data_IF_959169669174
#
_entry.id   IF_959169669174
#
_cell.length_a   1.000
_cell.length_b   1.000
_cell.length_c   1.000
_cell.angle_alpha   90.00
_cell.angle_beta   90.00
_cell.angle_gamma   90.00
#
_symmetry.space_group_name_H-M   'P 1'
#
loop_
_entity.id
_entity.type
_entity.pdbx_description
1 polymer ?
#
# COMPACT_ATOMS: atom_id res chain seq x y z
N UNK A 1 -7.70 24.48 -11.80
CA UNK A 1 -6.06 24.77 -11.19
C UNK A 1 -5.79 22.71 -11.69
N UNK A 2 -5.10 22.45 -12.84
CA UNK A 2 -4.33 21.30 -13.18
C UNK A 2 -2.89 20.94 -12.32
N UNK A 3 -2.84 20.42 -11.70
CA UNK A 3 -1.59 19.94 -11.07
C UNK A 3 -1.13 18.96 -11.87
N UNK A 4 -0.06 18.68 -12.48
CA UNK A 4 0.55 17.65 -12.84
C UNK A 4 1.54 17.50 -11.85
N UNK A 5 1.28 16.09 -11.61
CA UNK A 5 2.94 15.91 -10.26
C UNK A 5 4.11 15.64 -11.45
N UNK A 6 4.93 16.02 -11.31
CA UNK A 6 6.01 16.32 -11.75
C UNK A 6 7.22 15.81 -10.41
N UNK A 7 7.74 14.25 -10.48
CA UNK A 7 8.68 13.61 -10.28
C UNK A 7 10.28 14.87 -10.25
N UNK A 8 10.93 15.29 -9.12
CA UNK A 8 12.00 16.04 -9.56
C UNK A 8 13.31 14.80 -9.96
N UNK A 9 13.81 15.45 -10.53
CA UNK A 9 14.99 14.91 -11.97
C UNK A 9 15.99 14.83 -10.63
N UNK A 10 16.38 14.26 -9.66
CA UNK A 10 17.72 13.95 -8.87
C UNK A 10 17.63 13.25 -7.79
N UNK A 11 17.77 11.94 -7.77
CA UNK A 11 19.01 11.31 -7.78
C UNK A 11 18.94 9.31 -8.25
N UNK A 12 19.44 8.92 -9.31
CA UNK A 12 19.49 7.80 -9.72
C UNK A 12 20.20 6.80 -8.22
N UNK A 13 20.50 7.37 -7.27
CA UNK A 13 20.91 6.74 -5.73
C UNK A 13 20.35 6.71 -4.91
N UNK A 14 18.80 7.33 -4.86
CA UNK A 14 17.87 7.37 -3.69
C UNK A 14 17.11 6.48 -3.59
N UNK A 15 16.83 5.35 -4.73
CA UNK A 15 15.58 4.64 -5.18
C UNK A 15 16.16 3.13 -3.98
N UNK A 16 17.70 2.89 -3.94
CA UNK A 16 17.84 2.30 -2.58
C UNK A 16 17.62 2.19 -1.13
N UNK A 17 18.37 3.74 -0.54
CA UNK A 17 17.77 4.36 0.19
C UNK A 17 16.29 4.74 0.69
N UNK A 18 15.34 4.94 -0.42
CA UNK A 18 13.97 4.97 -0.32
C UNK A 18 13.16 3.49 -0.08
N UNK A 19 13.77 2.46 -0.65
CA UNK A 19 13.41 1.09 -0.84
C UNK A 19 13.68 0.52 0.75
N UNK A 20 14.98 0.83 1.48
CA UNK A 20 15.20 0.74 2.39
C UNK A 20 14.72 1.12 3.61
N UNK A 21 14.08 2.52 3.25
CA UNK A 21 13.06 3.09 4.36
C UNK A 21 11.78 2.91 4.04
N UNK A 22 11.21 2.12 3.06
CA UNK A 22 10.02 1.77 2.86
C UNK A 22 10.10 0.17 4.00
N UNK A 23 10.73 -0.34 3.67
CA UNK A 23 11.12 -1.71 4.14
C UNK A 23 11.16 -1.40 6.06
N UNK A 24 11.52 -0.81 6.31
CA UNK A 24 11.87 0.00 7.89
C UNK A 24 10.50 0.01 8.04
N UNK A 25 9.52 1.33 7.43
CA UNK A 25 8.13 1.20 7.83
C UNK A 25 7.57 0.03 8.00
N UNK A 26 7.70 -1.01 6.69
CA UNK A 26 6.69 -2.16 6.86
C UNK A 26 6.91 -2.42 7.98
N UNK A 27 8.44 -3.04 8.14
CA UNK A 27 8.57 -3.92 9.19
C UNK A 27 8.28 -3.47 11.01
N UNK A 28 8.38 -2.19 10.90
CA UNK A 28 7.89 -1.48 12.27
C UNK A 28 5.99 -1.02 12.43
N UNK A 29 5.58 -1.31 11.34
CA UNK A 29 4.28 -1.58 11.09
C UNK A 29 3.36 -2.56 11.28
N UNK A 30 4.39 -3.89 11.88
CA UNK A 30 4.06 -4.98 11.91
C UNK A 30 4.89 -5.40 13.20
N UNK A 31 5.49 -4.89 13.57
CA UNK A 31 6.73 -5.31 14.97
C UNK A 31 5.41 -5.69 16.12
N UNK A 32 6.07 -6.95 16.62
CA UNK A 32 5.14 -7.44 17.86
C UNK A 32 3.77 -8.16 17.04
N UNK A 33 3.26 -8.37 16.43
CA UNK A 33 2.51 -8.95 15.49
C UNK A 33 2.96 -10.41 15.63
N UNK A 34 4.23 -10.95 15.66
CA UNK A 34 4.00 -12.43 15.41
C UNK A 34 4.53 -12.65 16.62
N UNK A 35 4.47 -12.06 17.89
CA UNK A 35 4.71 -12.29 19.18
C UNK A 35 2.99 -12.26 19.60
N UNK A 36 2.02 -11.93 19.02
CA UNK A 36 1.00 -12.17 19.27
C UNK A 36 -0.29 -12.77 18.87
N UNK A 37 0.35 -13.26 17.69
CA UNK A 37 -0.34 -13.90 16.74
C UNK A 37 0.46 -15.26 16.38
N UNK A 38 1.35 -15.91 16.62
CA UNK A 38 2.30 -16.84 16.47
C UNK A 38 2.12 -18.15 15.23
N UNK A 39 0.52 -17.89 15.31
CA UNK A 39 0.03 -18.94 13.97
C UNK A 39 0.14 -18.28 12.76
N UNK A 40 0.49 -16.67 12.52
CA UNK A 40 0.23 -16.09 11.43
C UNK A 40 1.18 -15.90 11.36
N UNK A 41 1.86 -16.54 9.82
CA UNK A 41 3.32 -15.79 9.36
C UNK A 41 3.25 -14.71 8.25
N UNK A 42 3.49 -13.69 8.78
CA UNK A 42 3.66 -12.11 8.14
C UNK A 42 5.41 -12.57 7.07
N UNK A 43 5.10 -11.81 5.78
CA UNK A 43 5.73 -11.51 5.05
C UNK A 43 5.68 -9.90 4.38
N UNK A 44 7.13 -9.50 4.21
CA UNK A 44 7.48 -8.02 4.03
C UNK A 44 7.76 -8.17 2.37
N UNK A 45 6.70 -7.49 1.41
CA UNK A 45 7.58 -6.94 0.08
C UNK A 45 7.26 -5.20 -0.32
N UNK A 46 8.30 -4.74 -0.72
CA UNK A 46 7.97 -3.50 -1.10
C UNK A 46 8.24 -3.84 -2.58
N UNK A 47 7.43 -3.01 -3.30
CA UNK A 47 7.35 -3.01 -4.82
C UNK A 47 7.03 -2.14 -5.45
N UNK A 48 8.11 -2.15 -6.60
CA UNK A 48 8.02 -0.83 -7.75
C UNK A 48 7.06 -0.55 -8.47
N UNK A 49 6.50 0.19 -8.43
CA UNK A 49 4.91 -0.07 -9.79
C UNK A 49 3.72 0.81 -9.54
N UNK A 50 2.92 0.75 -10.71
CA UNK A 50 1.39 1.66 -10.23
C UNK A 50 0.53 0.90 -9.13
N UNK A 51 0.31 1.36 -7.98
CA UNK A 51 -0.16 0.77 -6.39
C UNK A 51 -1.26 -0.22 -7.25
N UNK A 52 -2.18 0.52 -7.60
CA UNK A 52 -3.42 -1.03 -8.24
C UNK A 52 -2.98 -1.74 -8.76
N UNK A 53 -1.95 -2.04 -9.78
CA UNK A 53 -1.66 -2.56 -10.73
C UNK A 53 -1.11 -4.02 -9.92
N UNK A 54 -0.09 -3.50 -9.00
CA UNK A 54 1.28 -4.49 -8.04
C UNK A 54 0.14 -5.25 -7.28
N UNK A 55 -0.74 -4.03 -6.76
CA UNK A 55 -1.22 -4.62 -5.08
C UNK A 55 -2.40 -5.93 -5.84
N UNK A 56 -3.67 -5.62 -7.04
CA UNK A 56 -4.12 -6.92 -8.03
C UNK A 56 -3.42 -8.06 -8.01
N UNK A 57 -2.17 -7.66 -8.71
CA UNK A 57 -1.56 -8.61 -9.84
C UNK A 57 -1.40 -9.68 -8.08
N UNK A 58 -0.42 -9.33 -7.16
CA UNK A 58 0.39 -10.12 -5.95
C UNK A 58 -1.11 -10.64 -5.23
N UNK A 59 -2.42 -9.99 -5.70
CA UNK A 59 -3.42 -10.33 -4.63
C UNK A 59 -4.60 -11.53 -5.44
N UNK A 60 -3.84 -12.15 -6.40
CA UNK A 60 -4.57 -12.84 -7.60
C UNK A 60 -4.84 -14.42 -7.29
N UNK A 61 -4.18 -14.42 -6.23
CA UNK A 61 -4.01 -15.65 -5.75
C UNK A 61 -4.35 -15.57 -4.29
N UNK A 62 -5.03 -14.72 -3.53
CA UNK A 62 -5.05 -14.22 -2.36
C UNK A 62 -6.87 -14.56 -1.79
N UNK A 63 -7.00 -14.60 -0.51
CA UNK A 63 -8.55 -15.11 -0.10
C UNK A 63 -9.26 -13.42 0.00
N UNK A 64 -8.30 -12.72 0.34
CA UNK A 64 -8.68 -11.17 0.40
C UNK A 64 -7.57 -10.48 0.55
N UNK A 65 -8.11 -9.07 -0.16
CA UNK A 65 -6.98 -8.03 0.09
C UNK A 65 -7.32 -6.63 0.78
N UNK A 66 -6.72 -6.53 1.95
CA UNK A 66 -6.76 -5.68 3.23
C UNK A 66 -6.38 -4.40 2.98
N UNK A 67 -7.39 -3.21 2.81
CA UNK A 67 -6.42 -2.16 3.10
C UNK A 67 -7.08 -0.88 3.57
N UNK A 68 -6.27 0.24 3.89
CA UNK A 68 -6.65 1.18 4.52
C UNK A 68 -8.09 1.85 3.68
N UNK A 69 -9.22 2.30 3.90
CA UNK A 69 -10.44 3.55 3.45
C UNK A 69 -9.26 4.68 2.87
N UNK A 70 -8.47 5.35 3.59
CA UNK A 70 -7.91 6.61 2.84
C UNK A 70 -6.47 6.61 2.85
N UNK A 71 -5.56 6.72 2.04
CA UNK A 71 -4.26 6.94 2.11
C UNK A 71 -3.82 8.41 2.79
N UNK A 72 -2.49 8.45 3.11
CA UNK A 72 -1.77 10.06 3.93
C UNK A 72 -1.74 11.45 3.49
N UNK A 73 -2.62 10.78 1.43
CA UNK A 73 -2.89 11.87 0.43
C UNK A 73 -4.19 12.89 0.34
N UNK A 74 -4.77 12.63 1.09
CA UNK A 74 -6.16 12.91 0.90
C UNK A 74 -6.76 14.39 1.76
N UNK A 75 -7.64 14.77 0.82
CA UNK A 75 -8.04 15.97 1.30
C UNK A 75 -9.72 15.70 2.45
N UNK A 76 -10.06 16.41 2.90
CA UNK A 76 -11.14 16.85 3.96
C UNK A 76 -12.47 16.59 3.25
N UNK A 77 -13.26 15.72 3.36
CA UNK A 77 -14.31 14.86 2.97
C UNK A 77 -14.30 14.06 1.64
N UNK A 78 -12.77 13.24 1.45
CA UNK A 78 -12.83 12.34 0.71
C UNK A 78 -13.41 11.14 1.85
N UNK A 79 -14.37 9.80 0.90
CA UNK A 79 -14.65 8.86 1.44
C UNK A 79 -13.93 7.93 1.07
N UNK A 80 -13.55 7.90 0.04
CA UNK A 80 -12.62 6.33 -0.84
C UNK A 80 -10.81 7.22 -0.89
N UNK A 81 -9.93 6.45 -0.71
CA UNK A 81 -8.31 6.91 -1.31
C UNK A 81 -8.66 6.65 -3.22
N UNK A 82 -7.49 6.52 -3.70
CA UNK A 82 -7.35 6.38 -5.06
C UNK A 82 -7.32 5.29 -5.45
N UNK A 83 -6.06 4.68 -4.38
CA UNK A 83 -5.74 2.87 -4.15
C UNK A 83 -7.12 2.39 -4.48
N UNK A 84 -7.84 2.56 -3.14
CA UNK A 84 -8.94 1.99 -2.50
C UNK A 84 -9.78 1.78 -3.72
N UNK A 85 -10.28 2.66 -4.21
CA UNK A 85 -10.72 2.99 -5.30
C UNK A 85 -10.97 2.17 -6.69
N UNK A 86 -9.40 2.34 -7.36
CA UNK A 86 -9.00 1.63 -8.42
C UNK A 86 -8.82 -0.12 -8.60
N UNK A 87 -8.71 -0.17 -6.66
CA UNK A 87 -8.63 -1.95 -6.30
C UNK A 87 -10.36 -2.67 -6.17
N UNK A 88 -10.97 -1.79 -6.27
CA UNK A 88 -12.30 -2.22 -6.26
C UNK A 88 -13.01 -2.61 -7.75
N UNK A 89 -12.43 -1.96 -8.87
CA UNK A 89 -12.19 -2.17 -10.18
C UNK A 89 -11.66 -3.55 -10.86
N UNK A 90 -10.79 -3.64 -10.28
CA UNK A 90 -9.19 -4.20 -10.55
C UNK A 90 -8.85 -5.88 -9.85
N UNK A 91 -9.18 -5.65 -8.74
CA UNK A 91 -8.65 -7.01 -7.60
C UNK A 91 -9.67 -7.85 -8.28
N UNK A 92 -8.82 -9.12 -8.19
CA UNK A 92 -9.55 -10.43 -8.64
C UNK A 92 -10.06 -11.32 -7.36
N UNK A 93 -9.92 -10.30 -6.57
CA UNK A 93 -10.21 -10.88 -4.75
C UNK A 93 -10.98 -10.19 -4.07
N UNK A 94 -11.70 -10.52 -2.85
CA UNK A 94 -12.89 -9.50 -2.21
C UNK A 94 -11.94 -8.95 -1.51
N UNK A 95 -12.01 -7.43 -1.60
CA UNK A 95 -11.14 -5.86 -1.08
C UNK A 95 -12.22 -6.16 0.23
N UNK A 96 -11.31 -5.90 1.47
CA UNK A 96 -11.53 -5.37 2.53
C UNK A 96 -10.90 -4.15 3.14
N UNK A 97 -12.19 -2.96 3.41
CA UNK A 97 -11.67 -1.88 3.22
C UNK A 97 -11.58 -1.52 5.21
N UNK A 98 -10.74 -1.13 5.66
CA UNK A 98 -10.31 -0.83 7.05
C UNK A 98 -10.78 1.16 7.37
N UNK A 99 -11.63 1.28 7.84
CA UNK A 99 -11.85 2.83 8.70
C UNK A 99 -10.37 3.46 9.38
N UNK A 100 -9.93 4.18 9.29
CA UNK A 100 -9.06 5.37 10.12
C UNK A 100 -9.88 5.57 11.09
N UNK A 101 -9.81 5.57 12.04
CA UNK A 101 -10.70 5.88 13.90
C UNK A 101 -10.07 7.66 13.92
#
# INVERSE_FOLDING_TARGET
VVCVWQPPLFLLNDEEVALKAQRFLLGEATAGLADAYPDVHVTHEVLTGHPVEELARTAEHALALVVGRRGRGGYTGMRLGSVTHGLLHRAHCPVITVPTG
#
